data_IF_384674973160
#
_entry.id   IF_384674973160
#
_cell.length_a   1.000
_cell.length_b   1.000
_cell.length_c   1.000
_cell.angle_alpha   90.00
_cell.angle_beta   90.00
_cell.angle_gamma   90.00
#
_symmetry.space_group_name_H-M   'P 1'
#
loop_
_entity.id
_entity.type
_entity.pdbx_description
1 polymer ?
#
# COMPACT_ATOMS: atom_id res chain seq x y z
N UNK A 1 -6.01 15.12 -23.98
CA UNK A 1 -4.84 14.15 -23.08
C UNK A 1 -3.62 14.43 -23.95
N UNK A 2 -2.33 15.11 -23.35
CA UNK A 2 -1.42 14.66 -23.44
C UNK A 2 -0.85 12.77 -23.18
N UNK A 3 -0.83 12.20 -24.31
CA UNK A 3 -1.11 10.84 -24.34
C UNK A 3 0.22 10.19 -23.44
N UNK A 4 0.12 10.13 -21.90
CA UNK A 4 1.28 9.60 -21.42
C UNK A 4 0.69 7.82 -21.85
N UNK A 5 0.54 7.42 -22.78
CA UNK A 5 0.78 6.23 -23.42
C UNK A 5 0.83 5.21 -22.29
N UNK A 6 -0.51 4.99 -21.85
CA UNK A 6 -0.69 3.69 -20.33
C UNK A 6 -0.87 2.60 -21.70
N UNK A 7 -0.33 1.56 -21.66
CA UNK A 7 -0.47 0.78 -22.55
C UNK A 7 -2.00 0.27 -22.28
N UNK A 8 -2.69 -0.44 -23.31
CA UNK A 8 -4.19 -0.34 -23.07
C UNK A 8 -4.22 -1.94 -22.24
N UNK A 9 -3.60 -2.85 -22.34
CA UNK A 9 -3.36 -3.76 -21.13
C UNK A 9 -3.45 -2.98 -19.68
N UNK A 10 -2.46 -2.21 -19.63
CA UNK A 10 -2.46 -1.55 -18.36
C UNK A 10 -3.31 -0.70 -17.95
N UNK A 11 -4.29 -0.47 -18.92
CA UNK A 11 -6.06 0.38 -18.47
C UNK A 11 -6.60 -0.58 -18.22
N UNK A 12 -6.49 -1.14 -18.27
CA UNK A 12 -7.73 -2.35 -18.44
C UNK A 12 -7.60 -3.05 -16.69
N UNK A 13 -6.05 -3.45 -16.15
CA UNK A 13 -5.90 -3.41 -14.84
C UNK A 13 -6.41 -2.08 -14.15
N UNK A 14 -6.18 -1.08 -14.44
CA UNK A 14 -6.48 0.46 -13.63
C UNK A 14 -7.99 0.37 -13.91
N UNK A 15 -8.41 0.04 -14.84
CA UNK A 15 -9.68 0.08 -14.89
C UNK A 15 -10.67 -0.96 -13.73
N UNK A 16 -10.55 -1.87 -12.76
CA UNK A 16 -10.86 -2.70 -12.52
C UNK A 16 -10.55 -2.03 -11.12
N UNK A 17 -9.67 -1.09 -10.84
CA UNK A 17 -9.85 -0.33 -9.33
C UNK A 17 -10.68 0.78 -9.11
N UNK A 18 -11.37 1.11 -10.50
CA UNK A 18 -12.37 2.32 -10.55
C UNK A 18 -13.21 2.34 -9.38
N UNK A 19 -13.87 0.96 -8.93
CA UNK A 19 -14.86 1.41 -7.86
C UNK A 19 -14.40 1.51 -6.53
N UNK A 20 -13.11 1.76 -6.38
CA UNK A 20 -12.47 1.78 -5.35
C UNK A 20 -12.02 3.29 -5.10
N UNK A 21 -12.84 4.60 -5.63
CA UNK A 21 -12.71 6.08 -5.80
C UNK A 21 -13.33 6.66 -6.06
N UNK A 22 -13.59 7.72 -5.80
CA UNK A 22 -14.73 8.36 -6.24
C UNK A 22 -14.40 8.81 -7.95
N UNK A 23 -15.40 9.14 -8.55
CA UNK A 23 -14.79 9.61 -9.95
C UNK A 23 -14.12 10.48 -9.96
N UNK A 24 -13.79 11.85 -9.78
CA UNK A 24 -13.11 12.47 -9.43
C UNK A 24 -11.49 11.95 -9.26
N UNK A 25 -11.35 11.01 -8.49
CA UNK A 25 -9.98 10.27 -8.10
C UNK A 25 -9.49 9.33 -8.71
N UNK A 26 -10.61 8.66 -9.17
CA UNK A 26 -9.95 7.83 -10.51
C UNK A 26 -8.46 8.01 -11.37
N UNK A 27 -9.24 9.63 -12.23
CA UNK A 27 -8.01 9.76 -12.79
C UNK A 27 -6.74 10.07 -12.24
N UNK A 28 -6.50 10.32 -10.84
CA UNK A 28 -5.41 10.92 -10.48
C UNK A 28 -4.57 10.02 -9.76
N UNK A 29 -5.74 8.58 -9.72
CA UNK A 29 -5.16 7.55 -9.19
C UNK A 29 -4.54 7.45 -10.28
N UNK A 30 -4.88 6.82 -11.70
CA UNK A 30 -4.12 6.13 -12.87
C UNK A 30 -3.07 7.03 -12.67
N UNK A 31 -3.03 8.20 -13.32
CA UNK A 31 -1.77 8.78 -13.04
C UNK A 31 -0.93 8.59 -12.18
N UNK A 32 -0.97 8.39 -10.85
CA UNK A 32 -0.28 8.20 -9.49
C UNK A 32 0.12 6.62 -10.38
N UNK A 33 -0.54 5.95 -10.20
CA UNK A 33 -0.05 4.39 -10.67
C UNK A 33 1.25 4.34 -11.75
N UNK A 34 0.84 4.95 -12.71
CA UNK A 34 1.45 5.47 -13.96
C UNK A 34 3.01 5.76 -13.72
N UNK A 35 2.15 6.83 -13.17
CA UNK A 35 3.79 8.12 -12.83
C UNK A 35 5.08 7.01 -11.93
N UNK A 36 3.96 6.21 -11.34
CA UNK A 36 5.07 5.60 -10.18
C UNK A 36 5.81 4.53 -11.08
N UNK A 37 5.17 3.50 -11.96
CA UNK A 37 6.28 2.91 -12.74
C UNK A 37 7.26 3.58 -14.03
N UNK A 38 6.88 4.54 -14.07
CA UNK A 38 7.54 5.55 -15.15
C UNK A 38 8.67 6.32 -14.03
N UNK A 39 8.45 6.60 -13.03
CA UNK A 39 9.46 7.14 -11.97
C UNK A 39 10.81 6.75 -11.96
N UNK A 40 11.85 6.80 -12.54
CA UNK A 40 13.33 6.46 -12.63
C UNK A 40 14.00 7.33 -11.26
N UNK A 41 13.97 6.60 -10.15
CA UNK A 41 14.47 7.08 -9.19
C UNK A 41 13.65 7.01 -7.89
N UNK A 42 13.94 8.76 -7.06
CA UNK A 42 13.05 8.47 -5.66
C UNK A 42 11.84 8.49 -5.93
N UNK A 43 11.14 8.56 -5.68
CA UNK A 43 9.30 8.03 -5.81
C UNK A 43 8.68 8.88 -4.86
N UNK A 44 8.95 10.29 -5.02
CA UNK A 44 8.42 11.16 -4.44
C UNK A 44 7.11 11.25 -5.02
N UNK A 45 6.01 11.97 -4.45
CA UNK A 45 4.38 12.20 -5.10
C UNK A 45 4.81 13.17 -6.24
N UNK A 46 5.58 14.45 -5.96
CA UNK A 46 6.12 14.95 -6.97
C UNK A 46 7.35 14.66 -8.21
N UNK A 47 7.66 13.51 -7.92
CA UNK A 47 8.44 13.11 -8.78
C UNK A 47 7.41 12.40 -9.42
N UNK A 48 6.65 11.33 -8.95
CA UNK A 48 5.33 10.38 -9.56
C UNK A 48 4.90 11.25 -10.73
N UNK A 49 3.89 12.42 -9.60
CA UNK A 49 2.92 13.65 -10.83
C UNK A 49 3.82 14.07 -12.05
N UNK A 50 5.33 14.16 -11.99
CA UNK A 50 6.09 15.09 -13.02
C UNK A 50 6.36 13.59 -14.18
N UNK A 51 7.08 12.07 -13.85
CA UNK A 51 6.85 11.14 -14.23
C UNK A 51 5.50 10.51 -15.05
N UNK A 52 4.32 10.76 -14.89
CA UNK A 52 3.12 10.58 -15.27
C UNK A 52 2.94 11.38 -16.21
N UNK A 53 3.54 12.54 -16.83
CA UNK A 53 3.42 13.55 -17.81
C UNK A 53 1.91 14.61 -17.20
N UNK A 54 1.34 14.28 -15.90
CA UNK A 54 -0.09 15.24 -15.77
C UNK A 54 0.61 16.61 -15.10
N UNK A 55 1.30 16.67 -14.90
CA UNK A 55 2.12 18.13 -14.58
C UNK A 55 1.99 19.27 -16.00
N UNK A 56 1.27 20.05 -15.55
CA UNK A 56 0.71 21.12 -16.93
C UNK A 56 -1.02 20.92 -17.28
N UNK A 57 -1.11 19.38 -16.93
CA UNK A 57 -3.06 19.17 -17.03
C UNK A 57 -3.53 19.48 -15.92
N UNK A 58 -2.90 19.13 -14.67
CA UNK A 58 -3.32 19.89 -13.44
C UNK A 58 -2.05 19.89 -12.20
N UNK A 59 -2.57 20.83 -11.56
CA UNK A 59 -1.69 20.90 -10.33
C UNK A 59 -1.22 20.20 -9.47
N UNK A 60 0.32 20.16 -9.56
CA UNK A 60 1.14 19.35 -8.31
C UNK A 60 0.34 18.63 -6.85
N UNK A 61 -0.52 19.68 -6.58
CA UNK A 61 -1.32 19.65 -5.28
C UNK A 61 -2.16 18.63 -5.29
N UNK A 62 -3.27 18.65 -6.37
CA UNK A 62 -3.97 17.69 -6.59
C UNK A 62 -3.49 16.26 -6.18
N UNK A 63 -2.14 15.73 -6.76
CA UNK A 63 -1.75 14.27 -5.83
C UNK A 63 -1.32 14.19 -4.37
N UNK A 64 -1.05 15.30 -4.39
CA UNK A 64 -1.21 15.39 -2.58
C UNK A 64 -2.26 15.27 -2.03
N UNK A 65 -3.90 15.98 -2.38
CA UNK A 65 -5.15 16.15 -1.83
C UNK A 65 -5.45 14.91 -2.02
N UNK A 66 -5.18 13.77 -3.27
CA UNK A 66 -5.47 12.29 -3.32
C UNK A 66 -5.12 11.54 -2.14
N UNK A 67 -3.83 11.38 -1.61
CA UNK A 67 -3.48 10.76 -0.08
C UNK A 67 -4.11 11.59 1.40
N UNK A 68 -4.18 12.57 1.26
CA UNK A 68 -4.91 13.83 2.68
C UNK A 68 -6.16 13.70 2.54
N UNK A 69 -6.89 13.99 1.60
CA UNK A 69 -8.30 14.17 1.45
C UNK A 69 -9.35 13.25 0.78
N UNK A 70 -8.66 12.25 -0.55
CA UNK A 70 -9.41 11.35 -0.83
C UNK A 70 -10.20 10.57 -0.25
N UNK A 71 -11.57 9.97 -0.03
CA UNK A 71 -12.03 8.93 0.29
C UNK A 71 -11.66 7.15 -0.20
N UNK A 72 -11.05 6.60 -0.49
CA UNK A 72 -10.99 5.82 -0.71
C UNK A 72 -10.57 4.28 0.28
N UNK A 73 -10.43 3.30 0.54
CA UNK A 73 -10.58 2.13 1.13
C UNK A 73 -9.01 1.28 0.91
N UNK A 74 -8.25 0.90 1.64
CA UNK A 74 -6.96 -0.11 1.60
C UNK A 74 -7.80 -1.77 1.41
N UNK A 75 -8.71 -1.57 1.76
CA UNK A 75 -9.37 -3.31 1.92
C UNK A 75 -9.93 -3.32 0.26
N UNK A 76 -11.27 -2.22 -0.14
CA UNK A 76 -11.54 -2.12 -1.18
C UNK A 76 -10.32 -2.68 -2.67
N UNK A 77 -9.08 -1.91 -2.29
CA UNK A 77 -8.10 -1.98 -3.49
C UNK A 77 -7.94 -2.96 -3.29
N UNK A 78 -7.31 -4.16 -2.00
CA UNK A 78 -6.92 -4.76 -1.59
C UNK A 78 -7.63 -6.28 -2.02
N UNK A 79 -9.65 -6.37 -2.00
CA UNK A 79 -10.32 -6.96 -2.66
C UNK A 79 -9.83 -7.47 -3.93
N UNK A 80 -9.50 -5.96 -5.03
CA UNK A 80 -9.30 -5.87 -6.09
C UNK A 80 -8.36 -6.74 -6.64
N UNK A 81 -7.01 -6.56 -6.04
CA UNK A 81 -5.88 -7.22 -5.84
C UNK A 81 -5.93 -8.75 -5.74
N UNK A 82 -6.79 -8.85 -5.34
CA UNK A 82 -7.26 -10.50 -4.77
C UNK A 82 -7.93 -11.58 -5.95
N UNK A 83 -9.26 -10.67 -6.25
CA UNK A 83 -9.78 -10.52 -7.34
C UNK A 83 -9.04 -11.19 -9.32
N UNK A 84 -8.26 -9.93 -9.03
CA UNK A 84 -7.21 -10.00 -10.50
C UNK A 84 -5.70 -11.48 -9.82
N UNK A 85 -5.58 -11.36 -9.07
CA UNK A 85 -4.64 -12.67 -8.71
C UNK A 85 -5.03 -13.96 -8.71
N UNK A 86 -6.79 -14.03 -8.65
CA UNK A 86 -7.32 -15.55 -8.87
C UNK A 86 -6.74 -16.00 -10.18
N UNK A 87 -6.75 -15.15 -11.28
CA UNK A 87 -6.64 -15.60 -12.27
C UNK A 87 -5.22 -16.02 -12.89
N UNK A 88 -4.72 -15.94 -11.81
CA UNK A 88 -2.77 -16.19 -12.39
C UNK A 88 -2.71 -17.52 -11.47
N UNK A 89 -3.44 -17.92 -10.42
CA UNK A 89 -3.42 -18.90 -9.49
C UNK A 89 -4.17 -19.90 -10.20
N UNK A 90 -3.43 -21.27 -10.75
CA UNK A 90 -4.09 -22.57 -11.46
C UNK A 90 -5.36 -23.03 -10.39
N UNK A 91 -6.23 -23.30 -11.02
CA UNK A 91 -7.51 -23.67 -10.34
C UNK A 91 -6.82 -25.12 -9.01
N UNK A 92 -6.42 -25.70 -9.60
CA UNK A 92 -5.68 -27.64 -8.66
C UNK A 92 -4.53 -26.88 -8.07
N UNK A 93 -4.24 -25.99 -7.66
CA UNK A 93 -3.05 -25.54 -6.33
C UNK A 93 -3.42 -24.82 -5.52
N UNK A 94 -3.31 -25.36 -4.08
CA UNK A 94 -3.91 -24.54 -2.69
C UNK A 94 -3.59 -23.06 -3.34
N UNK A 95 -4.34 -22.13 -2.63
CA UNK A 95 -4.31 -20.61 -2.26
C UNK A 95 -2.94 -20.70 -1.25
N UNK A 96 -1.94 -20.38 -1.19
CA UNK A 96 -0.68 -19.67 -0.02
C UNK A 96 -1.04 -18.24 0.14
N UNK A 97 -1.32 -18.18 1.68
CA UNK A 97 -1.56 -16.88 1.90
C UNK A 97 -0.04 -16.74 2.89
N UNK A 98 0.90 -15.20 3.08
CA UNK A 98 1.81 -14.55 3.79
C UNK A 98 1.19 -13.29 4.18
N UNK A 99 1.69 -13.78 5.70
CA UNK A 99 1.48 -12.56 6.70
C UNK A 99 2.90 -12.71 7.43
N UNK A 100 3.05 -11.03 7.06
CA UNK A 100 4.15 -10.44 7.43
C UNK A 100 4.04 -8.93 8.28
N UNK A 101 5.19 -8.87 9.52
CA UNK A 101 4.69 -7.29 10.37
C UNK A 101 6.31 -6.79 9.77
N UNK A 102 5.75 -5.58 9.45
CA UNK A 102 6.89 -4.13 8.74
C UNK A 102 6.71 -3.25 9.52
N UNK A 103 7.82 -2.78 9.58
CA UNK A 103 8.19 -1.60 10.59
C UNK A 103 8.51 -0.35 9.39
N UNK A 104 7.46 0.64 9.94
CA UNK A 104 7.06 1.77 8.95
C UNK A 104 8.25 3.23 9.85
N UNK A 105 9.17 2.98 9.92
CA UNK A 105 10.31 3.78 11.41
C UNK A 105 10.39 5.54 10.15
N UNK A 106 8.70 5.96 10.84
CA UNK A 106 8.19 7.24 10.59
C UNK A 106 7.85 8.03 11.65
N UNK A 107 8.66 9.16 12.03
CA UNK A 107 8.03 9.75 13.21
C UNK A 107 7.46 11.64 12.51
N UNK A 108 7.05 12.26 13.46
CA UNK A 108 6.38 13.55 13.49
C UNK A 108 5.20 13.64 13.85
N UNK A 109 5.05 15.50 14.57
CA UNK A 109 3.62 15.60 14.87
C UNK A 109 2.51 15.46 14.37
N UNK A 110 2.14 14.62 13.19
CA UNK A 110 0.84 14.35 12.63
C UNK A 110 1.13 12.39 12.40
N UNK A 111 2.49 12.01 13.27
CA UNK A 111 2.55 10.70 13.24
C UNK A 111 1.72 10.24 14.41
N UNK A 112 0.03 10.38 14.65
CA UNK A 112 -0.50 9.52 15.87
C UNK A 112 -0.04 8.07 15.75
N UNK A 113 -0.43 7.58 17.03
CA UNK A 113 -0.39 6.03 17.39
C UNK A 113 0.72 5.14 16.96
N UNK A 114 1.97 5.61 16.71
CA UNK A 114 3.00 5.27 16.70
C UNK A 114 4.12 5.03 17.97
N UNK A 115 4.36 4.38 18.50
CA UNK A 115 5.17 3.60 19.63
C UNK A 115 6.42 2.96 18.81
N UNK A 116 7.39 2.85 20.14
CA UNK A 116 8.58 2.16 20.39
C UNK A 116 8.48 0.84 19.89
N UNK A 117 8.85 0.40 19.06
CA UNK A 117 9.26 -1.32 18.46
C UNK A 117 10.15 -1.95 18.63
N UNK A 118 10.87 -3.41 18.80
CA UNK A 118 11.62 -3.88 18.43
C UNK A 118 11.98 -3.94 17.04
N UNK A 119 13.21 -3.81 16.72
CA UNK A 119 13.82 -3.90 15.13
C UNK A 119 14.55 -4.52 15.47
N UNK A 120 14.19 -6.12 14.87
CA UNK A 120 14.96 -6.86 14.06
C UNK A 120 15.79 -6.85 13.41
N UNK A 121 16.05 -6.01 12.63
CA UNK A 121 16.67 -5.71 11.23
C UNK A 121 18.07 -4.89 12.13
N UNK A 122 18.15 -4.15 13.28
CA UNK A 122 18.98 -3.54 13.77
C UNK A 122 19.23 -4.18 15.47
N UNK A 123 18.82 -5.20 15.44
CA UNK A 123 18.89 -5.52 16.97
C UNK A 123 20.23 -6.79 16.60
N UNK A 124 21.11 -7.02 17.57
CA UNK A 124 22.04 -8.69 17.34
C UNK A 124 21.36 -9.09 18.78
N UNK A 125 22.06 -10.75 18.94
CA UNK A 125 21.63 -11.43 19.59
C UNK A 125 21.77 -10.86 20.96
N UNK A 126 22.34 -10.16 21.52
CA UNK A 126 23.56 -9.52 22.40
C UNK A 126 22.76 -8.09 22.48
N UNK A 127 22.21 -7.46 21.88
CA UNK A 127 21.64 -5.85 22.17
C UNK A 127 20.74 -5.97 21.12
N UNK A 128 19.41 -5.59 21.86
CA UNK A 128 17.89 -5.56 21.46
C UNK A 128 18.10 -4.02 21.18
N UNK A 129 17.56 -3.35 20.07
CA UNK A 129 17.20 -2.44 19.19
C UNK A 129 15.98 -2.19 19.05
N UNK A 130 15.96 -0.71 19.30
CA UNK A 130 13.72 -0.13 19.30
C UNK A 130 14.10 0.89 18.11
N UNK A 131 12.82 1.00 17.52
CA UNK A 131 12.46 1.90 16.40
C UNK A 131 11.04 2.67 16.72
N UNK A 132 11.18 3.78 16.55
CA UNK A 132 9.87 4.34 16.96
C UNK A 132 9.31 3.97 15.18
N UNK A 133 7.85 4.12 15.50
CA UNK A 133 7.33 3.95 14.07
C UNK A 133 6.13 3.23 14.04
N UNK A 134 5.25 3.14 13.15
CA UNK A 134 4.04 2.03 13.15
C UNK A 134 4.48 0.60 13.01
N UNK A 135 3.74 -0.43 13.19
CA UNK A 135 4.04 -2.00 12.48
C UNK A 135 2.80 -2.12 11.94
N UNK A 136 2.86 -2.34 11.16
CA UNK A 136 2.01 -2.94 9.73
C UNK A 136 2.14 -4.60 9.39
N UNK A 137 0.89 -5.03 9.81
CA UNK A 137 0.58 -6.37 9.50
C UNK A 137 -0.07 -6.08 7.97
N UNK A 138 0.87 -7.25 7.18
CA UNK A 138 0.76 -7.28 6.06
C UNK A 138 -0.02 -8.78 5.69
N UNK A 139 -0.95 -8.47 5.32
CA UNK A 139 -1.48 -10.28 4.48
C UNK A 139 -1.47 -10.05 3.20
N UNK A 140 -0.59 -10.98 2.47
CA UNK A 140 -0.15 -11.18 1.12
C UNK A 140 -0.77 -12.60 0.43
N UNK A 141 -1.71 -12.67 -1.35
CA UNK A 141 -1.37 -13.52 -1.52
C UNK A 141 -0.22 -14.16 -2.52
N UNK A 142 0.23 -15.44 -2.55
CA UNK A 142 1.38 -15.91 -3.11
C UNK A 142 0.98 -15.98 -5.10
N UNK A 143 1.28 -15.69 -5.78
CA UNK A 143 1.25 -15.61 -6.93
C UNK A 143 2.52 -16.44 -8.14
N UNK A 144 1.91 -17.33 -8.19
CA UNK A 144 3.43 -18.18 -9.11
C UNK A 144 3.90 -17.59 -10.50
N UNK A 145 4.57 -17.31 -10.92
CA UNK A 145 5.56 -16.62 -12.04
C UNK A 145 5.53 -17.75 -13.13
N UNK A 146 5.43 -17.39 -14.24
CA UNK A 146 5.11 -18.32 -15.35
C UNK A 146 6.60 -18.86 -16.26
N UNK A 147 7.71 -18.01 -15.64
CA UNK A 147 9.01 -17.99 -15.98
C UNK A 147 9.82 -18.56 -14.72
N UNK A 148 9.50 -19.13 -13.81
CA UNK A 148 10.31 -20.04 -12.99
C UNK A 148 9.67 -21.19 -12.17
N UNK A 149 10.79 -22.10 -12.15
CA UNK A 149 9.95 -23.34 -11.06
C UNK A 149 10.17 -22.84 -9.65
N UNK A 150 9.27 -22.57 -8.90
CA UNK A 150 9.08 -22.14 -7.48
C UNK A 150 9.05 -21.00 -6.97
N UNK A 151 9.26 -20.02 -8.09
CA UNK A 151 9.17 -18.85 -7.82
C UNK A 151 7.92 -17.93 -8.25
N UNK A 152 7.72 -17.11 -7.09
CA UNK A 152 6.15 -16.24 -7.72
C UNK A 152 6.23 -15.20 -6.55
N UNK A 153 5.72 -14.37 -6.77
CA UNK A 153 4.87 -12.93 -6.35
C UNK A 153 4.27 -12.76 -5.04
N UNK A 154 4.38 -12.04 -4.05
CA UNK A 154 3.57 -11.93 -3.22
C UNK A 154 2.98 -10.34 -3.04
N UNK A 155 1.77 -10.65 -3.13
CA UNK A 155 0.72 -9.86 -3.51
C UNK A 155 0.33 -8.97 -2.42
N UNK A 156 0.14 -7.83 -1.99
CA UNK A 156 -0.36 -7.55 -0.31
C UNK A 156 -1.77 -7.32 -0.92
N UNK A 157 -2.82 -7.89 -0.18
CA UNK A 157 -4.59 -7.61 -0.30
C UNK A 157 -4.64 -7.12 1.27
N UNK A 158 -4.38 -7.37 2.29
CA UNK A 158 -4.52 -6.44 3.25
C UNK A 158 -3.63 -6.04 4.35
N UNK A 159 -4.01 -4.85 4.51
CA UNK A 159 -2.42 -3.91 4.85
C UNK A 159 -2.82 -3.12 5.96
N UNK A 160 -3.11 -3.83 7.51
CA UNK A 160 -3.50 -3.29 8.98
C UNK A 160 -2.59 -2.61 9.60
N UNK A 161 -3.19 -1.55 10.16
CA UNK A 161 -1.85 -1.04 11.29
C UNK A 161 -1.99 -2.08 12.56
N UNK A 162 -1.20 -2.33 13.18
CA UNK A 162 -1.10 -3.21 14.55
C UNK A 162 -1.19 -2.35 15.33
N UNK A 163 -2.46 -2.05 16.06
CA UNK A 163 -2.93 -1.32 17.40
C UNK A 163 -2.73 -2.33 18.52
N UNK A 164 -1.04 -1.89 18.94
CA UNK A 164 -1.27 -2.02 20.25
C UNK A 164 -1.73 -1.28 20.97
N UNK A 165 -3.05 -1.57 21.37
CA UNK A 165 -3.99 -0.91 22.56
C UNK A 165 -2.84 -1.15 23.65
N UNK A 166 -2.62 -0.10 24.53
CA UNK A 166 -2.18 0.56 25.69
C UNK A 166 -2.56 -1.34 26.69
N UNK A 167 -2.01 -1.36 27.56
CA UNK A 167 -1.95 -2.91 28.52
C UNK A 167 -3.89 -2.09 29.50
N UNK A 168 -3.97 -0.70 29.30
CA UNK A 168 -5.02 -0.21 30.13
C UNK A 168 -6.17 -0.05 29.67
N UNK A 169 -6.59 -0.13 28.18
CA UNK A 169 -7.58 -0.09 27.09
C UNK A 169 -7.96 -1.50 27.22
N UNK A 170 -7.45 -2.73 27.37
CA UNK A 170 -8.25 -4.33 27.22
C UNK A 170 -8.55 -4.41 29.08
N UNK A 171 -8.44 -3.55 30.04
CA UNK A 171 -9.55 -3.92 31.16
C UNK A 171 -10.55 -2.80 31.29
N UNK A 172 -12.01 -3.14 30.43
CA UNK A 172 -13.23 -2.51 30.91
C UNK A 172 -13.18 -1.67 31.88
N UNK A 173 -12.54 -0.98 32.25
CA UNK A 173 -13.15 0.06 33.49
C UNK A 173 -13.50 1.57 33.13
N UNK A 174 -14.81 1.60 32.98
CA UNK A 174 -15.37 3.36 32.91
C UNK A 174 -15.00 4.09 33.99
N UNK A 175 -13.97 4.75 33.72
CA UNK A 175 -13.46 5.90 34.93
C UNK A 175 -14.80 6.92 34.47
N UNK A 176 -15.87 7.12 35.18
CA UNK A 176 -16.36 8.20 35.32
C UNK A 176 -15.45 9.30 35.83
N UNK A 177 -16.00 10.53 35.27
CA UNK A 177 -15.64 11.82 36.34
C UNK A 177 -16.54 12.45 36.82
#
# INVERSE_FOLDING_TARGET
MPVAMIPETFGVLLAAFSGCFQARSVQTFEWLVWGWVECLGRRTITAVARASGAIGERHSSVFHRFFARAQWSLDAAGRVVFELAQRWIPAAQQQLLLGDDTLARKSGKCVSLASMHHDPLLSSGRKPFFSFGHVWVVLAVWVPLPLGQGRGFALPILVERRLELPPYCLTGESHRA
#
